data_IF_179842652703
#
_entry.id   IF_179842652703
#
_cell.length_a   1.000
_cell.length_b   1.000
_cell.length_c   1.000
_cell.angle_alpha   90.00
_cell.angle_beta   90.00
_cell.angle_gamma   90.00
#
_symmetry.space_group_name_H-M   'P 1'
#
loop_
_entity.id
_entity.type
_entity.pdbx_description
1 polymer ?
#
# COMPACT_ATOMS: atom_id res chain seq x y z
N UNK A 1 17.92 -1.41 3.42
CA UNK A 1 16.68 -0.74 2.43
C UNK A 1 16.93 -1.45 1.05
N UNK A 2 15.83 -2.53 0.74
CA UNK A 2 15.81 -3.03 -0.51
C UNK A 2 14.97 -1.91 -1.23
N UNK A 3 15.35 -1.34 -2.09
CA UNK A 3 14.54 -0.02 -3.31
C UNK A 3 13.95 -0.84 -3.93
N UNK A 4 12.53 -1.04 -3.89
CA UNK A 4 11.90 -2.01 -5.13
C UNK A 4 11.67 -0.84 -5.85
N UNK A 5 11.17 -1.77 -7.17
CA UNK A 5 11.00 -0.81 -8.25
C UNK A 5 9.86 -0.17 -8.00
N UNK A 6 9.69 0.76 -8.72
CA UNK A 6 8.29 1.90 -8.56
C UNK A 6 7.43 1.13 -9.44
N UNK A 7 6.17 0.67 -8.63
CA UNK A 7 5.08 0.16 -9.82
C UNK A 7 4.44 1.16 -10.52
N UNK A 8 4.67 0.79 -11.35
CA UNK A 8 3.43 1.65 -12.30
C UNK A 8 2.41 1.66 -12.04
N UNK A 9 1.81 2.50 -11.34
CA UNK A 9 0.16 2.52 -11.03
C UNK A 9 -0.15 3.76 -11.52
N UNK A 10 -0.98 3.11 -12.30
CA UNK A 10 -2.50 4.57 -12.81
C UNK A 10 -2.37 5.85 -11.52
N UNK A 11 -2.30 6.94 -12.40
CA UNK A 11 -2.85 8.01 -11.17
C UNK A 11 -3.96 7.69 -9.99
N UNK A 12 -4.70 7.08 -10.50
CA UNK A 12 -6.31 6.99 -9.65
C UNK A 12 -6.10 6.03 -8.86
N UNK A 13 -4.83 4.94 -8.84
CA UNK A 13 -4.55 4.15 -8.05
C UNK A 13 -3.75 4.09 -7.08
N UNK A 14 -2.67 5.28 -7.46
CA UNK A 14 -1.82 6.15 -6.59
C UNK A 14 -2.68 6.97 -5.58
N UNK A 15 -4.00 7.90 -5.88
CA UNK A 15 -4.66 8.19 -5.29
C UNK A 15 -5.56 7.58 -4.16
N UNK A 16 -5.61 6.43 -4.49
CA UNK A 16 -6.72 5.38 -3.58
C UNK A 16 -5.63 4.78 -2.72
N UNK A 17 -4.15 4.81 -3.10
CA UNK A 17 -3.24 4.31 -2.12
C UNK A 17 -3.41 5.42 -1.21
N UNK A 18 -3.27 6.53 -1.21
CA UNK A 18 -2.55 7.62 -0.58
C UNK A 18 -4.26 7.76 0.35
N UNK A 19 -5.19 7.55 -0.02
CA UNK A 19 -6.42 7.30 0.75
C UNK A 19 -7.05 6.71 1.75
N UNK A 20 -5.97 5.55 1.60
CA UNK A 20 -6.76 4.07 1.88
C UNK A 20 -5.26 4.10 2.98
N UNK A 21 -3.97 4.71 3.17
CA UNK A 21 -3.07 5.08 3.59
C UNK A 21 -3.34 5.90 5.10
N UNK A 22 -4.24 6.75 4.49
CA UNK A 22 -5.02 8.25 5.07
C UNK A 22 -5.76 7.34 6.65
N UNK A 23 -6.75 6.65 5.83
CA UNK A 23 -7.67 5.45 6.40
C UNK A 23 -6.97 4.73 7.63
N UNK A 24 -6.10 3.92 7.24
CA UNK A 24 -5.44 2.87 7.60
C UNK A 24 -4.18 3.61 9.33
N UNK A 25 -4.46 5.08 8.99
CA UNK A 25 -3.46 5.98 10.15
C UNK A 25 -4.21 6.25 11.24
N UNK A 26 -5.47 6.64 10.51
CA UNK A 26 -7.00 6.87 11.16
C UNK A 26 -7.77 6.35 12.27
N UNK A 27 -7.59 4.98 11.54
CA UNK A 27 -8.73 3.99 12.35
C UNK A 27 -7.96 3.53 13.71
N UNK A 28 -8.70 2.88 14.86
CA UNK A 28 -8.07 2.60 15.84
C UNK A 28 -7.86 1.40 15.69
N UNK A 29 -9.18 0.97 15.85
CA UNK A 29 -9.06 -0.99 15.44
C UNK A 29 -8.45 -1.49 14.60
N UNK A 30 -7.43 -2.54 14.86
CA UNK A 30 -6.16 -3.31 14.51
C UNK A 30 -6.62 -4.29 13.63
N UNK A 31 -7.89 -5.06 13.62
CA UNK A 31 -8.25 -5.58 12.95
C UNK A 31 -9.66 -4.56 11.66
N UNK A 32 -9.23 -3.73 11.59
CA UNK A 32 -10.24 -2.93 10.63
C UNK A 32 -8.82 -1.88 9.86
N UNK A 33 -7.53 -1.39 10.13
CA UNK A 33 -6.67 -1.73 9.67
C UNK A 33 -5.96 -2.56 8.69
N UNK A 34 -6.38 -4.07 9.66
CA UNK A 34 -5.59 -5.02 8.79
C UNK A 34 -6.42 -5.30 7.03
N UNK A 35 -7.88 -4.93 7.86
CA UNK A 35 -8.95 -4.70 6.36
C UNK A 35 -8.39 -4.18 5.27
N UNK A 36 -8.15 -2.69 5.63
CA UNK A 36 -7.83 -1.44 4.83
C UNK A 36 -6.44 -1.71 3.72
N UNK A 37 -5.15 -2.48 4.97
CA UNK A 37 -4.20 -2.83 3.82
C UNK A 37 -4.16 -4.00 3.41
N UNK A 38 -5.47 -4.91 3.34
CA UNK A 38 -5.31 -6.42 2.63
C UNK A 38 -6.15 -5.59 1.17
N UNK A 39 -7.13 -4.90 1.81
CA UNK A 39 -7.68 -4.23 0.07
C UNK A 39 -6.53 -3.83 -0.65
N UNK A 40 -5.85 -2.43 -0.22
CA UNK A 40 -4.78 -1.94 -0.84
C UNK A 40 -3.91 -3.13 -1.36
N UNK A 41 -3.61 -4.16 -0.82
CA UNK A 41 -2.56 -5.08 -1.05
C UNK A 41 -3.44 -6.12 -2.17
N UNK A 42 -4.36 -6.45 -2.58
CA UNK A 42 -4.97 -7.10 -3.72
C UNK A 42 -5.17 -6.06 -5.05
N UNK A 43 -5.41 -4.66 -5.11
CA UNK A 43 -5.37 -3.42 -5.55
C UNK A 43 -3.78 -4.00 -6.41
N UNK A 44 -2.75 -3.76 -5.56
CA UNK A 44 -1.68 -3.54 -6.12
C UNK A 44 -1.22 -4.87 -6.47
N UNK A 45 -1.78 -5.95 -6.01
CA UNK A 45 -0.96 -6.98 -6.96
C UNK A 45 -1.67 -7.26 -8.21
N UNK A 46 -2.98 -6.96 -8.75
CA UNK A 46 -3.65 -6.76 -9.79
C UNK A 46 -2.66 -6.31 -10.77
N UNK A 47 -1.82 -4.90 -10.42
CA UNK A 47 -0.73 -4.38 -11.41
C UNK A 47 0.18 -4.73 -11.00
N UNK A 48 0.65 -5.89 -10.10
CA UNK A 48 2.35 -6.27 -10.63
C UNK A 48 2.43 -7.13 -11.75
N UNK A 49 3.35 -7.28 -12.12
CA UNK A 49 4.02 -7.56 -13.44
C UNK A 49 4.49 -9.45 -12.60
N UNK A 50 4.00 -10.31 -13.76
CA UNK A 50 4.61 -11.86 -13.30
C UNK A 50 5.62 -11.84 -12.43
N UNK A 51 7.12 -11.30 -13.13
CA UNK A 51 8.15 -11.28 -12.78
C UNK A 51 8.89 -10.43 -11.19
N UNK A 52 8.11 -9.87 -11.00
CA UNK A 52 8.37 -8.97 -9.64
C UNK A 52 8.00 -10.25 -8.27
N UNK A 53 8.70 -9.49 -7.63
CA UNK A 53 8.48 -10.65 -6.17
C UNK A 53 7.04 -9.85 -5.21
N UNK A 54 6.48 -11.38 -5.24
CA UNK A 54 4.84 -11.30 -4.44
C UNK A 54 4.76 -10.54 -3.75
N UNK A 55 4.25 -9.34 -3.75
CA UNK A 55 3.52 -8.74 -2.12
C UNK A 55 2.89 -9.18 -1.29
N UNK A 56 3.42 -9.26 0.12
CA UNK A 56 3.00 -9.44 1.41
C UNK A 56 2.07 -7.97 1.84
N UNK A 57 1.24 -8.74 3.21
CA UNK A 57 0.49 -7.70 3.68
C UNK A 57 1.93 -6.40 4.08
N UNK A 58 2.39 -7.02 5.14
CA UNK A 58 4.16 -6.30 5.75
C UNK A 58 4.63 -5.09 4.55
N UNK A 59 4.56 -5.79 3.66
CA UNK A 59 5.12 -4.70 2.27
C UNK A 59 4.38 -3.32 2.64
N UNK A 60 2.94 -3.71 2.35
CA UNK A 60 2.29 -2.66 1.85
C UNK A 60 2.07 -1.36 3.32
N UNK A 61 1.68 -2.25 4.41
CA UNK A 61 2.52 -1.69 6.11
C UNK A 61 3.48 -1.16 5.38
N UNK A 62 4.28 -1.37 5.55
CA UNK A 62 5.85 -0.54 5.28
C UNK A 62 5.82 0.36 4.29
N UNK A 63 5.16 0.30 3.02
CA UNK A 63 4.99 1.33 2.29
C UNK A 63 4.09 2.22 2.44
N UNK A 64 3.16 2.26 3.56
CA UNK A 64 2.09 3.64 3.99
C UNK A 64 3.30 4.19 5.24
N UNK A 65 4.05 3.52 5.94
CA UNK A 65 4.89 4.11 6.97
C UNK A 65 5.81 4.89 6.03
N UNK A 66 6.30 4.25 5.16
CA UNK A 66 7.32 4.85 3.96
C UNK A 66 6.69 6.49 3.79
N UNK A 67 5.46 6.07 2.96
CA UNK A 67 4.76 7.69 2.11
C UNK A 67 4.11 8.33 3.06
N UNK A 68 3.44 7.94 4.53
CA UNK A 68 3.19 8.78 5.24
C UNK A 68 4.90 9.70 5.69
N UNK A 69 5.58 9.62 5.69
CA UNK A 69 6.71 10.72 5.81
C UNK A 69 6.78 11.61 4.50
N UNK A 70 6.36 11.68 3.64
CA UNK A 70 6.22 11.88 2.43
C UNK A 70 5.61 13.05 1.96
N UNK A 71 4.38 12.56 2.29
CA UNK A 71 2.59 12.91 2.68
C UNK A 71 2.39 14.06 3.50
N UNK A 72 2.77 15.04 3.77
CA UNK A 72 2.16 15.66 5.29
C UNK A 72 0.93 16.69 4.71
#
# INVERSE_FOLDING_TARGET
MSIRKPLDLPPDIAKAFVKDMKAYFAEEDGLKRDVIAVRQLNTLKEHQSPRDKPLRLSDVKAMFLEMKGMVG
#
